data_IF_248101751985
#
_entry.id   IF_248101751985
#
_cell.length_a   1.000
_cell.length_b   1.000
_cell.length_c   1.000
_cell.angle_alpha   90.00
_cell.angle_beta   90.00
_cell.angle_gamma   90.00
#
_symmetry.space_group_name_H-M   'P 1'
#
loop_
_entity.id
_entity.type
_entity.pdbx_description
1 polymer ?
#
# COMPACT_ATOMS: atom_id res chain seq x y z
N UNK A 1 -30.33 49.28 -40.57
CA UNK A 1 -30.62 49.09 -39.07
C UNK A 1 -30.31 47.79 -38.73
N UNK A 2 -28.68 47.12 -38.21
CA UNK A 2 -28.76 45.49 -37.93
C UNK A 2 -28.59 45.66 -36.39
N UNK A 3 -29.42 44.88 -36.05
CA UNK A 3 -29.41 44.46 -34.79
C UNK A 3 -28.29 42.89 -34.90
N UNK A 4 -27.01 43.40 -34.09
CA UNK A 4 -26.09 41.71 -34.17
C UNK A 4 -26.86 41.26 -32.29
N UNK A 5 -26.95 40.36 -32.32
CA UNK A 5 -27.07 39.43 -31.25
C UNK A 5 -25.79 38.83 -30.81
N UNK A 6 -25.37 39.12 -29.75
CA UNK A 6 -23.86 39.19 -29.05
C UNK A 6 -24.84 37.72 -28.61
N UNK A 7 -24.50 36.28 -28.79
CA UNK A 7 -24.70 35.07 -27.63
C UNK A 7 -23.57 34.80 -26.91
N UNK A 8 -23.58 35.39 -25.57
CA UNK A 8 -22.85 35.20 -24.24
C UNK A 8 -22.75 33.58 -24.36
N UNK A 9 -21.88 32.83 -24.56
CA UNK A 9 -21.33 31.65 -24.15
C UNK A 9 -21.11 31.77 -22.65
N UNK A 10 -21.69 30.89 -21.60
CA UNK A 10 -21.05 30.76 -20.31
C UNK A 10 -20.46 29.96 -20.44
N UNK A 11 -19.23 29.60 -20.39
CA UNK A 11 -18.69 28.34 -19.90
C UNK A 11 -18.85 27.95 -18.43
N UNK A 12 -19.38 26.83 -18.23
CA UNK A 12 -19.48 26.57 -16.80
C UNK A 12 -18.10 25.57 -16.47
N UNK A 13 -17.37 26.30 -15.99
CA UNK A 13 -15.89 25.49 -15.40
C UNK A 13 -16.18 24.37 -14.08
N UNK A 14 -16.79 23.20 -14.07
CA UNK A 14 -16.96 22.68 -13.07
C UNK A 14 -15.79 22.15 -12.40
N UNK A 15 -15.69 23.21 -11.74
CA UNK A 15 -14.26 23.08 -11.16
C UNK A 15 -14.29 21.88 -10.25
N UNK A 16 -14.12 20.47 -10.15
CA UNK A 16 -14.32 19.41 -9.11
C UNK A 16 -13.17 19.63 -8.50
N UNK A 17 -13.83 20.71 -7.00
CA UNK A 17 -13.08 20.38 -5.75
C UNK A 17 -12.61 19.02 -5.16
N UNK A 18 -11.21 18.45 -5.70
CA UNK A 18 -10.94 17.36 -4.79
C UNK A 18 -10.59 18.19 -3.01
N UNK A 19 -11.44 17.59 -2.75
CA UNK A 19 -10.94 18.01 -0.88
C UNK A 19 -9.59 17.27 -1.02
N UNK A 20 -8.58 18.15 -0.79
CA UNK A 20 -7.00 17.76 -0.40
C UNK A 20 -7.42 18.08 1.00
N UNK A 21 -7.80 16.81 2.08
CA UNK A 21 -8.13 17.02 3.37
C UNK A 21 -6.45 17.21 3.72
N UNK A 22 -5.91 18.66 4.04
CA UNK A 22 -4.60 18.87 4.55
C UNK A 22 -4.85 18.52 6.07
N UNK A 23 -4.23 17.73 6.78
CA UNK A 23 -3.45 17.15 8.12
C UNK A 23 -2.77 18.19 8.50
N UNK A 24 -2.84 18.91 9.64
CA UNK A 24 -2.22 19.84 10.40
C UNK A 24 -0.79 18.75 11.12
N UNK A 25 0.78 19.47 10.95
CA UNK A 25 1.22 19.04 11.42
C UNK A 25 2.10 18.16 11.69
N UNK A 26 3.01 17.49 11.47
CA UNK A 26 3.81 15.98 11.89
C UNK A 26 3.86 15.49 10.61
N UNK A 27 5.14 15.13 9.69
CA UNK A 27 5.49 14.26 8.84
C UNK A 27 4.07 13.87 8.17
N UNK A 28 3.49 14.64 6.92
CA UNK A 28 2.49 14.38 6.19
C UNK A 28 3.19 13.71 4.91
N UNK A 29 2.98 12.00 5.43
CA UNK A 29 3.43 11.09 4.41
C UNK A 29 1.57 11.13 3.49
N UNK A 30 1.42 11.70 2.52
CA UNK A 30 -0.27 11.27 1.69
C UNK A 30 -0.24 10.05 1.66
N UNK A 31 -1.76 9.72 1.49
CA UNK A 31 -1.81 8.08 1.31
C UNK A 31 -1.79 8.06 -0.45
N UNK A 32 -1.39 6.90 -0.40
CA UNK A 32 -1.12 6.37 -1.63
C UNK A 32 -2.68 5.46 -1.91
N UNK A 33 -3.42 6.19 -3.13
CA UNK A 33 -4.40 5.13 -2.99
C UNK A 33 -4.63 4.31 -3.72
N UNK A 34 -3.53 4.42 -5.05
CA UNK A 34 -3.36 2.93 -5.41
C UNK A 34 -1.34 3.15 -6.37
N UNK A 35 -0.61 2.76 -5.84
CA UNK A 35 0.97 2.99 -6.66
C UNK A 35 1.00 1.73 -7.42
N UNK A 36 2.07 2.24 -8.15
CA UNK A 36 2.22 1.73 -9.46
C UNK A 36 3.27 0.89 -9.39
N UNK A 37 3.70 -0.03 -9.81
CA UNK A 37 4.37 -1.39 -9.58
C UNK A 37 4.86 -1.41 -10.55
N UNK A 38 6.50 -2.01 -10.41
CA UNK A 38 7.34 -3.04 -11.21
C UNK A 38 8.43 -4.14 -11.05
N UNK A 39 8.27 -5.28 -11.62
CA UNK A 39 9.35 -6.22 -11.32
C UNK A 39 10.64 -6.40 -11.86
N UNK A 40 11.24 -7.06 -10.95
CA UNK A 40 12.90 -7.43 -12.00
C UNK A 40 12.69 -8.05 -13.06
N UNK A 41 11.78 -9.17 -12.76
CA UNK A 41 11.06 -10.56 -13.38
C UNK A 41 9.87 -10.57 -13.08
N UNK A 42 9.55 -11.00 -15.19
CA UNK A 42 8.09 -11.20 -14.66
C UNK A 42 6.89 -10.03 -14.89
N UNK A 43 5.74 -9.67 -14.65
CA UNK A 43 4.88 -8.80 -15.25
C UNK A 43 4.63 -8.45 -13.31
N UNK A 44 4.32 -7.63 -12.77
CA UNK A 44 3.37 -7.56 -11.40
C UNK A 44 2.19 -6.53 -11.72
N UNK A 45 1.16 -6.92 -11.05
CA UNK A 45 0.04 -5.72 -11.37
C UNK A 45 -0.52 -5.86 -10.33
N UNK A 46 -0.77 -4.69 -9.27
CA UNK A 46 -1.81 -4.19 -8.42
C UNK A 46 -3.07 -4.02 -9.28
N UNK A 47 -4.02 -4.60 -7.89
CA UNK A 47 -5.36 -3.67 -8.47
C UNK A 47 -6.42 -3.56 -7.01
N UNK A 48 -7.69 -3.39 -7.33
CA UNK A 48 -8.66 -2.99 -5.67
C UNK A 48 -8.55 -4.67 -5.58
N UNK A 49 -8.78 -5.13 -4.67
CA UNK A 49 -8.69 -6.60 -3.97
C UNK A 49 -10.30 -6.85 -4.80
N UNK A 50 -9.95 -8.42 -4.98
CA UNK A 50 -10.98 -9.35 -5.64
C UNK A 50 -11.28 -9.68 -4.36
N UNK A 51 -12.01 -9.77 -3.40
CA UNK A 51 -12.68 -10.39 -2.03
C UNK A 51 -13.13 -12.31 -2.35
N UNK A 52 -13.67 -12.07 -3.47
CA UNK A 52 -14.11 -13.45 -3.64
C UNK A 52 -12.91 -14.29 -3.96
N UNK A 53 -11.82 -14.11 -4.19
CA UNK A 53 -10.91 -15.15 -4.04
C UNK A 53 -9.88 -15.63 -2.76
N UNK A 54 -10.86 -14.70 -1.71
CA UNK A 54 -10.26 -15.47 -0.08
C UNK A 54 -11.22 -15.86 1.11
N UNK A 55 -11.02 -16.34 1.87
CA UNK A 55 -11.50 -17.07 2.76
C UNK A 55 -12.69 -15.85 3.04
N UNK A 56 -13.87 -16.15 3.68
CA UNK A 56 -14.52 -15.35 4.83
C UNK A 56 -13.94 -14.36 5.97
N UNK A 57 -12.87 -15.54 6.81
CA UNK A 57 -12.56 -14.59 7.87
C UNK A 57 -11.30 -13.39 7.06
N UNK A 58 -10.34 -13.86 6.33
CA UNK A 58 -9.37 -12.62 5.32
C UNK A 58 -10.37 -11.58 4.87
N UNK A 59 -11.38 -12.11 3.49
CA UNK A 59 -12.31 -10.98 3.98
C UNK A 59 -12.64 -9.72 4.82
N UNK A 60 -13.42 -10.36 5.62
CA UNK A 60 -13.40 -9.23 6.98
C UNK A 60 -12.17 -8.63 7.34
N UNK A 61 -11.26 -9.07 7.60
CA UNK A 61 -9.84 -8.51 7.93
C UNK A 61 -9.73 -7.30 6.53
N UNK A 62 -9.83 -7.53 5.59
CA UNK A 62 -9.51 -6.74 4.09
C UNK A 62 -9.93 -5.32 4.66
N UNK A 63 -11.41 -5.63 4.40
CA UNK A 63 -12.67 -4.85 4.57
C UNK A 63 -13.05 -3.66 5.89
N UNK A 64 -12.21 -4.29 6.98
CA UNK A 64 -11.81 -3.79 8.04
C UNK A 64 -10.50 -2.92 8.02
N UNK A 65 -9.22 -3.37 7.45
CA UNK A 65 -8.40 -2.84 6.80
C UNK A 65 -8.64 -1.10 6.07
N UNK A 66 -9.30 -1.69 5.08
CA UNK A 66 -9.56 -0.69 3.97
C UNK A 66 -10.47 0.69 4.20
N UNK A 67 -11.76 -0.01 5.77
CA UNK A 67 -12.21 1.12 6.15
C UNK A 67 -11.70 2.38 7.38
N UNK A 68 -10.41 2.08 7.68
CA UNK A 68 -9.50 2.53 8.51
C UNK A 68 -9.58 3.77 8.09
N UNK A 69 -9.56 4.82 9.33
CA UNK A 69 -9.23 6.04 8.80
C UNK A 69 -7.95 6.25 8.93
N UNK A 70 -7.44 7.16 7.95
CA UNK A 70 -5.86 7.75 7.68
C UNK A 70 -5.36 8.00 8.86
N UNK A 71 -3.72 7.52 9.16
CA UNK A 71 -3.42 7.66 10.50
C UNK A 71 -3.49 5.98 11.47
N UNK A 72 -4.52 5.79 10.98
CA UNK A 72 -4.85 4.25 12.14
C UNK A 72 -3.62 3.86 12.02
N UNK A 73 -3.16 3.26 13.37
CA UNK A 73 -2.12 1.77 13.07
C UNK A 73 -2.47 0.58 12.98
N UNK A 74 -1.53 -0.10 12.46
CA UNK A 74 -1.98 -1.56 11.79
C UNK A 74 -2.15 -2.21 13.40
N UNK A 75 -2.04 -2.33 14.33
CA UNK A 75 -2.37 -2.72 15.61
C UNK A 75 -4.25 -2.14 15.57
N UNK A 76 -4.64 -1.02 15.45
CA UNK A 76 -5.89 -0.72 15.19
C UNK A 76 -7.19 -0.88 14.12
N UNK A 77 -6.56 -1.18 13.18
CA UNK A 77 -6.44 -1.74 11.98
C UNK A 77 -7.28 -2.68 12.09
N UNK A 78 -6.50 -3.63 12.99
CA UNK A 78 -6.70 -5.41 12.84
C UNK A 78 -7.81 -5.83 14.31
N UNK A 79 -7.67 -4.30 15.11
CA UNK A 79 -8.43 -4.73 16.18
C UNK A 79 -8.27 -6.04 16.71
N UNK A 80 -9.60 -6.90 16.75
CA UNK A 80 -9.19 -7.74 17.55
C UNK A 80 -9.24 -9.22 16.54
N UNK A 81 -8.61 -9.02 15.20
CA UNK A 81 -8.06 -9.78 14.11
C UNK A 81 -6.60 -9.73 13.97
N UNK A 82 -5.96 -8.97 15.07
CA UNK A 82 -4.66 -8.71 15.15
C UNK A 82 -3.86 -10.29 15.13
N UNK A 83 -3.22 -10.50 14.53
CA UNK A 83 -2.50 -11.97 14.95
C UNK A 83 -1.43 -11.59 15.93
N UNK A 84 -1.07 -12.79 17.08
CA UNK A 84 -0.26 -12.58 18.04
C UNK A 84 1.17 -12.26 17.80
N UNK A 85 1.60 -12.59 16.24
CA UNK A 85 2.49 -11.49 15.82
C UNK A 85 2.90 -11.29 14.57
N UNK A 86 3.48 -10.27 14.02
CA UNK A 86 3.90 -10.30 12.68
C UNK A 86 5.25 -9.97 12.41
N UNK A 87 5.75 -10.87 11.61
CA UNK A 87 6.93 -11.17 11.26
C UNK A 87 7.56 -10.09 10.63
N UNK A 88 8.67 -9.10 10.84
CA UNK A 88 9.76 -8.76 9.63
C UNK A 88 10.64 -9.83 8.75
N UNK A 89 10.38 -9.82 7.46
CA UNK A 89 11.38 -10.05 6.44
C UNK A 89 12.50 -9.46 5.53
N UNK A 90 13.71 -9.90 5.81
CA UNK A 90 14.68 -8.91 4.76
C UNK A 90 14.63 -9.65 2.89
N UNK A 91 15.36 -8.43 2.37
CA UNK A 91 15.21 -9.43 0.91
C UNK A 91 15.82 -10.70 0.78
N UNK A 92 16.65 -11.24 1.90
CA UNK A 92 16.85 -12.50 1.92
C UNK A 92 15.87 -13.81 2.50
N UNK A 93 14.72 -13.23 2.50
CA UNK A 93 14.02 -14.18 3.03
C UNK A 93 14.21 -14.68 4.69
N UNK A 94 15.15 -13.66 5.63
CA UNK A 94 15.21 -13.77 6.91
C UNK A 94 14.47 -13.56 7.54
N UNK A 95 13.84 -13.82 8.56
CA UNK A 95 13.34 -13.32 9.76
C UNK A 95 14.30 -12.39 10.48
N UNK A 96 13.61 -11.32 10.33
CA UNK A 96 14.67 -10.72 11.88
C UNK A 96 14.29 -9.94 12.92
N UNK A 97 12.75 -9.67 12.78
CA UNK A 97 12.55 -9.67 14.70
C UNK A 97 10.35 -9.99 13.89
N UNK A 98 10.04 -9.97 15.22
CA UNK A 98 8.28 -9.07 14.91
C UNK A 98 8.44 -7.69 15.34
N UNK A 99 7.46 -7.18 14.53
CA UNK A 99 7.08 -5.70 14.32
C UNK A 99 6.12 -5.62 15.95
N UNK A 100 6.57 -4.24 16.35
CA UNK A 100 5.46 -3.74 16.75
C UNK A 100 4.13 -3.09 15.95
N UNK A 101 3.02 -3.66 15.99
CA UNK A 101 2.21 -3.20 14.70
C UNK A 101 1.51 -1.82 15.52
N UNK A 102 1.70 -1.10 16.48
CA UNK A 102 0.99 -0.11 16.75
C UNK A 102 1.99 0.92 16.66
N UNK A 103 3.48 0.90 16.02
CA UNK A 103 4.14 1.55 15.43
C UNK A 103 4.11 1.73 14.24
N UNK A 104 3.63 0.78 13.36
CA UNK A 104 3.32 1.59 11.39
C UNK A 104 1.57 1.84 11.31
N UNK A 105 1.95 2.42 10.31
CA UNK A 105 0.50 3.19 10.07
C UNK A 105 0.33 2.79 8.36
N UNK A 106 -0.68 2.59 7.56
CA UNK A 106 -1.39 2.37 6.38
C UNK A 106 -0.74 3.81 5.93
N UNK A 107 -0.18 3.25 4.26
CA UNK A 107 0.49 4.47 3.13
C UNK A 107 -0.76 4.18 2.39
N UNK A 108 -1.45 3.11 1.92
CA UNK A 108 -1.89 2.92 0.94
C UNK A 108 -3.28 1.76 1.44
N UNK A 109 -4.32 1.82 0.65
CA UNK A 109 -5.27 0.70 0.99
C UNK A 109 -4.50 -0.94 0.44
N UNK A 110 -5.43 -1.52 0.98
CA UNK A 110 -5.14 -3.16 0.72
C UNK A 110 -5.40 -3.45 -0.41
N UNK A 111 -4.51 -4.00 -1.38
CA UNK A 111 -4.37 -4.16 -2.92
C UNK A 111 -4.21 -5.77 -3.12
N UNK A 112 -4.83 -6.41 -4.12
CA UNK A 112 -4.33 -7.11 -4.95
C UNK A 112 -3.15 -7.35 -5.50
N UNK A 113 -2.02 -8.20 -5.22
CA UNK A 113 -0.87 -8.00 -5.87
C UNK A 113 -0.64 -9.39 -6.84
N UNK A 114 -0.37 -8.89 -8.19
CA UNK A 114 -0.40 -10.42 -8.73
C UNK A 114 0.88 -10.62 -9.60
N UNK A 115 1.42 -11.60 -9.75
CA UNK A 115 2.26 -12.21 -10.28
C UNK A 115 1.57 -12.78 -11.58
N UNK A 116 2.66 -12.40 -12.96
CA UNK A 116 2.06 -12.83 -14.21
C UNK A 116 3.64 -13.62 -14.88
N UNK A 117 3.62 -15.09 -15.47
CA UNK A 117 5.14 -15.29 -15.75
C UNK A 117 6.19 -15.71 -14.64
N UNK A 118 6.04 -15.52 -13.36
CA UNK A 118 7.13 -15.53 -12.80
C UNK A 118 6.02 -16.13 -10.96
N UNK A 119 6.51 -16.81 -10.80
CA UNK A 119 6.09 -17.27 -9.25
C UNK A 119 7.33 -17.33 -8.07
N UNK A 120 6.61 -15.79 -7.24
CA UNK A 120 8.48 -16.11 -5.79
C UNK A 120 7.71 -16.98 -5.28
N UNK A 121 9.30 -17.13 -4.84
CA UNK A 121 9.54 -18.73 -3.79
C UNK A 121 10.50 -17.77 -2.69
N UNK A 122 10.88 -18.67 -1.60
CA UNK A 122 11.67 -18.70 -0.40
C UNK A 122 13.18 -18.48 -1.16
N UNK A 123 13.41 -19.21 -1.93
CA UNK A 123 15.07 -19.78 -2.45
C UNK A 123 14.77 -18.38 -4.07
N UNK A 124 14.12 -18.37 -4.30
CA UNK A 124 13.94 -17.30 -5.53
C UNK A 124 12.91 -16.02 -5.64
N UNK A 125 13.19 -15.08 -4.77
CA UNK A 125 11.95 -14.29 -4.47
C UNK A 125 12.53 -13.01 -5.13
N UNK A 126 10.87 -12.08 -5.44
CA UNK A 126 10.95 -11.43 -6.65
C UNK A 126 11.08 -10.00 -5.99
N UNK A 127 11.96 -9.38 -6.94
CA UNK A 127 12.01 -7.56 -6.40
C UNK A 127 11.11 -6.66 -7.26
N UNK A 128 10.43 -6.55 -6.07
CA UNK A 128 9.17 -5.48 -6.46
C UNK A 128 9.56 -3.97 -6.29
N UNK A 129 9.54 -2.92 -7.32
CA UNK A 129 9.96 -1.91 -6.87
C UNK A 129 8.24 -1.22 -6.51
N UNK A 130 7.74 -0.21 -5.82
CA UNK A 130 6.57 0.33 -5.94
C UNK A 130 6.97 2.32 -5.73
N UNK A 131 6.17 2.74 -6.28
CA UNK A 131 6.06 4.41 -6.47
C UNK A 131 5.50 4.89 -5.47
N UNK A 132 5.56 5.51 -4.58
CA UNK A 132 5.34 5.89 -3.30
C UNK A 132 5.86 7.22 -3.71
N UNK A 133 5.17 8.15 -3.83
CA UNK A 133 5.16 9.65 -3.94
C UNK A 133 5.19 10.18 -2.29
N UNK A 134 6.10 11.24 -2.10
CA UNK A 134 6.12 11.91 -0.74
C UNK A 134 6.72 11.38 0.14
N UNK A 135 7.62 10.32 -0.18
CA UNK A 135 8.59 9.42 1.19
C UNK A 135 9.48 10.71 1.61
N UNK A 136 9.58 11.01 3.16
CA UNK A 136 10.28 11.88 3.40
C UNK A 136 12.16 10.67 4.01
N UNK A 137 13.04 11.17 4.17
CA UNK A 137 13.84 10.71 4.81
C UNK A 137 13.17 9.98 6.39
N UNK A 138 12.60 11.00 6.74
CA UNK A 138 12.46 10.30 8.48
C UNK A 138 11.26 9.37 8.37
N UNK A 139 11.07 8.56 7.48
CA UNK A 139 10.05 7.79 7.42
C UNK A 139 10.87 6.14 7.02
N UNK A 140 10.61 4.85 7.17
CA UNK A 140 10.52 4.14 6.50
C UNK A 140 9.23 3.34 6.30
N UNK A 141 9.14 2.96 4.87
CA UNK A 141 8.27 2.32 4.35
C UNK A 141 8.39 1.00 3.79
N UNK A 142 7.61 0.30 4.68
CA UNK A 142 7.34 -1.25 4.39
C UNK A 142 6.12 -2.08 3.90
N UNK A 143 6.35 -3.10 3.69
CA UNK A 143 4.72 -3.42 2.74
C UNK A 143 4.50 -4.99 3.82
N UNK A 144 3.22 -4.42 4.06
CA UNK A 144 1.89 -5.36 4.55
C UNK A 144 1.65 -6.56 3.90
N UNK A 145 1.88 -7.58 3.61
CA UNK A 145 1.72 -8.78 3.15
C UNK A 145 0.79 -9.85 3.68
N UNK A 146 0.13 -10.65 2.79
CA UNK A 146 -0.34 -12.16 3.57
C UNK A 146 0.00 -13.08 2.48
N UNK A 147 1.00 -13.30 3.18
CA UNK A 147 1.77 -15.02 2.94
C UNK A 147 0.82 -15.83 2.58
N UNK A 148 0.62 -16.55 1.92
CA UNK A 148 -0.27 -17.64 1.74
C UNK A 148 0.14 -18.80 2.33
N UNK A 149 1.03 -18.95 2.65
CA UNK A 149 1.97 -19.58 3.95
C UNK A 149 2.01 -19.67 5.02
N UNK A 150 2.42 -18.35 5.60
CA UNK A 150 2.76 -17.97 6.58
C UNK A 150 1.58 -16.80 7.62
N UNK A 151 0.75 -16.39 6.85
CA UNK A 151 -0.42 -15.19 6.82
C UNK A 151 0.52 -13.92 6.86
N UNK A 152 -0.35 -13.09 7.73
CA UNK A 152 0.14 -11.65 7.73
C UNK A 152 2.09 -11.34 8.20
N UNK A 153 2.44 -10.52 7.23
CA UNK A 153 3.80 -10.65 7.73
C UNK A 153 4.58 -9.11 6.88
N UNK A 154 5.49 -9.07 7.33
CA UNK A 154 6.33 -7.26 6.64
C UNK A 154 7.31 -7.93 6.01
N UNK A 155 7.51 -7.13 4.78
CA UNK A 155 8.36 -7.40 3.60
C UNK A 155 9.07 -6.45 4.09
N UNK A 156 10.16 -6.06 4.32
CA UNK A 156 11.19 -4.85 4.39
C UNK A 156 11.44 -4.15 3.18
N UNK A 157 11.00 -2.64 3.26
CA UNK A 157 11.33 -2.23 2.22
C UNK A 157 12.66 -1.34 2.25
N UNK A 158 13.47 -1.25 0.91
CA UNK A 158 14.58 -0.60 0.50
C UNK A 158 14.50 0.57 -0.28
N UNK A 159 14.49 1.57 -0.06
CA UNK A 159 14.09 3.13 -0.36
C UNK A 159 15.21 3.05 -1.59
N UNK A 160 14.87 3.18 -2.88
CA UNK A 160 15.78 3.67 -3.90
C UNK A 160 15.94 4.93 -3.77
N UNK A 161 14.99 5.74 -4.21
CA UNK A 161 14.68 6.93 -4.64
C UNK A 161 13.93 7.87 -3.62
N UNK A 162 13.45 9.13 -3.78
CA UNK A 162 12.49 9.86 -2.68
C UNK A 162 11.02 9.48 -2.87
N UNK A 163 10.94 8.65 -4.30
CA UNK A 163 9.43 8.15 -4.48
C UNK A 163 9.55 6.93 -4.37
N UNK A 164 10.24 6.24 -4.34
CA UNK A 164 10.60 4.30 -4.76
C UNK A 164 10.96 3.66 -3.39
N UNK A 165 10.38 2.79 -3.53
CA UNK A 165 10.49 1.44 -2.42
C UNK A 165 10.92 0.37 -3.01
N UNK A 166 11.80 -0.68 -2.87
CA UNK A 166 11.23 -2.27 -3.63
C UNK A 166 11.29 -2.98 -2.46
N UNK A 167 10.97 -4.17 -2.64
CA UNK A 167 10.81 -5.45 -1.21
C UNK A 167 10.83 -6.92 -2.04
N UNK A 168 11.07 -7.79 -1.28
CA UNK A 168 11.62 -8.88 -1.82
C UNK A 168 10.08 -9.48 -1.66
N UNK A 169 9.16 -10.18 -2.55
CA UNK A 169 8.55 -11.15 -2.11
C UNK A 169 8.60 -12.84 -2.44
N UNK A 170 8.54 -13.11 -1.66
CA UNK A 170 8.96 -15.02 -1.01
C UNK A 170 7.25 -16.06 -1.81
N UNK A 171 6.64 -15.27 -1.94
CA UNK A 171 5.51 -16.15 -1.57
C UNK A 171 4.63 -15.67 -2.73
N UNK A 172 3.49 -15.93 -3.68
CA UNK A 172 2.81 -15.93 -5.04
C UNK A 172 1.37 -14.98 -4.38
N UNK A 173 0.83 -14.57 -5.58
CA UNK A 173 -0.41 -13.32 -5.47
C UNK A 173 -1.20 -13.56 -4.33
N UNK A 174 -1.28 -12.35 -4.04
CA UNK A 174 -1.94 -12.02 -2.47
C UNK A 174 -2.73 -10.58 -2.44
N UNK A 175 -3.35 -10.39 -1.15
CA UNK A 175 -3.22 -9.38 -1.07
C UNK A 175 -1.77 -8.52 -0.39
N UNK A 176 -1.61 -7.26 -0.46
CA UNK A 176 -0.42 -6.32 0.24
C UNK A 176 -1.08 -5.00 0.66
N UNK A 177 -0.26 -3.98 1.24
CA UNK A 177 -0.57 -2.65 1.78
C UNK A 177 0.82 -1.82 2.25
N UNK A 178 0.85 -0.75 1.59
CA UNK A 178 1.91 -0.05 1.65
C UNK A 178 2.01 0.71 3.51
N UNK A 179 3.25 0.32 4.34
CA UNK A 179 2.74 0.68 5.76
C UNK A 179 4.01 1.33 5.94
N UNK A 180 4.05 2.43 6.74
CA UNK A 180 5.25 3.32 7.14
C UNK A 180 5.25 3.11 8.65
N UNK A 181 6.25 3.72 9.56
CA UNK A 181 6.96 3.75 10.40
C UNK A 181 7.57 5.23 10.70
N UNK A 182 7.89 6.00 11.46
CA UNK A 182 8.52 7.12 11.86
C UNK A 182 9.86 6.12 12.03
N UNK A 183 10.95 6.50 11.45
CA UNK A 183 12.42 6.46 12.22
C UNK A 183 13.12 7.29 13.38
N UNK A 184 13.16 6.53 14.09
CA UNK A 184 13.38 7.08 15.54
C UNK A 184 14.70 7.87 15.63
#
# INVERSE_FOLDING_TARGET
MKKTFLKAFTAVIAVLALSLNVFAAGSIVGSIDMPNASSDRGKVTLSAVDLSKYSEKLQRIINRLNNARRGTTVKDAFGDDLPDSINLYDKSNVLKKNIDPSTYKFLSPVMDITFDSVTPTADDPVRVTFVANNMTDNIQVDILYYCPEHGWEVLQGEKISDNQVAAYFHAGSSVMALIYREKG
#
